data_IF_229936513940
#
_entry.id   IF_229936513940
#
_cell.length_a   1.000
_cell.length_b   1.000
_cell.length_c   1.000
_cell.angle_alpha   90.00
_cell.angle_beta   90.00
_cell.angle_gamma   90.00
#
_symmetry.space_group_name_H-M   'P 1'
#
loop_
_entity.id
_entity.type
_entity.pdbx_description
1 polymer ?
#
# COMPACT_ATOMS: atom_id res chain seq x y z
N UNK A 1 85.68 -68.28 -17.63
CA UNK A 1 85.98 -68.65 -15.95
C UNK A 1 87.04 -67.88 -15.30
N UNK A 2 86.48 -66.92 -14.13
CA UNK A 2 85.12 -67.10 -13.36
C UNK A 2 84.71 -65.62 -12.36
N UNK A 3 84.01 -65.19 -12.10
CA UNK A 3 82.89 -65.00 -10.71
C UNK A 3 83.69 -63.43 -10.62
N UNK A 4 82.57 -62.27 -11.16
CA UNK A 4 82.60 -60.93 -10.74
C UNK A 4 81.76 -61.48 -9.09
N UNK A 5 82.89 -60.19 -8.26
CA UNK A 5 82.67 -59.59 -6.82
C UNK A 5 81.40 -59.54 -6.20
N UNK A 6 80.54 -59.96 -5.36
CA UNK A 6 78.97 -59.53 -5.02
C UNK A 6 79.26 -58.31 -4.88
N UNK A 7 78.62 -57.05 -5.12
CA UNK A 7 78.67 -56.09 -4.19
C UNK A 7 77.36 -56.19 -3.14
N UNK A 8 77.86 -56.83 -2.24
CA UNK A 8 77.39 -56.52 -0.72
C UNK A 8 76.59 -55.79 -0.32
N UNK A 9 75.58 -55.61 -0.41
CA UNK A 9 74.36 -54.22 -0.35
C UNK A 9 74.62 -53.78 1.71
N UNK A 10 74.90 -52.68 1.53
CA UNK A 10 74.57 -51.83 3.04
C UNK A 10 72.84 -52.33 2.98
N UNK A 11 72.75 -53.28 4.38
CA UNK A 11 71.82 -53.09 5.20
C UNK A 11 71.46 -51.44 5.63
N UNK A 12 70.37 -50.79 5.05
CA UNK A 12 69.79 -49.91 5.98
C UNK A 12 69.36 -49.72 7.38
N UNK A 13 70.38 -49.71 7.85
CA UNK A 13 69.72 -49.76 9.79
C UNK A 13 70.69 -49.39 10.65
N UNK A 14 70.41 -47.68 10.90
CA UNK A 14 70.98 -47.18 12.00
C UNK A 14 70.27 -48.10 13.49
N UNK A 15 71.72 -49.07 13.29
CA UNK A 15 71.43 -49.88 14.70
C UNK A 15 71.68 -49.01 16.04
N UNK A 16 70.90 -49.24 16.91
CA UNK A 16 71.67 -48.26 18.25
C UNK A 16 72.94 -48.66 18.62
N UNK A 17 73.26 -47.40 19.30
CA UNK A 17 74.42 -47.13 19.71
C UNK A 17 74.71 -46.98 21.58
N UNK A 18 74.86 -47.88 22.15
CA UNK A 18 75.04 -47.99 23.56
C UNK A 18 75.25 -46.57 24.62
N UNK A 19 74.69 -45.85 24.66
CA UNK A 19 74.72 -44.80 25.26
C UNK A 19 76.36 -45.06 26.44
N UNK A 20 76.26 -45.96 27.37
CA UNK A 20 77.43 -45.64 28.10
C UNK A 20 78.65 -46.78 27.60
N UNK A 21 78.63 -47.45 26.86
CA UNK A 21 79.94 -47.56 26.11
C UNK A 21 80.03 -47.76 24.96
N UNK A 22 79.32 -47.10 24.24
CA UNK A 22 79.49 -46.28 22.48
C UNK A 22 79.90 -47.85 21.92
N UNK A 23 79.20 -49.36 22.16
CA UNK A 23 79.22 -50.24 21.13
C UNK A 23 78.01 -50.41 20.46
N UNK A 24 77.71 -50.73 19.35
CA UNK A 24 76.45 -51.17 18.90
C UNK A 24 75.71 -52.71 19.74
N UNK A 25 74.54 -52.13 19.69
CA UNK A 25 73.76 -53.36 20.82
C UNK A 25 72.68 -53.88 19.50
N UNK A 26 72.36 -53.08 18.66
CA UNK A 26 71.47 -53.90 17.61
C UNK A 26 70.12 -53.50 18.37
N UNK A 27 69.04 -54.95 17.96
CA UNK A 27 67.84 -55.11 19.16
C UNK A 27 67.77 -55.36 20.36
N UNK A 28 68.69 -55.69 21.01
CA UNK A 28 68.47 -56.31 22.54
C UNK A 28 68.54 -54.55 23.09
N UNK A 29 67.43 -55.16 24.14
CA UNK A 29 66.86 -53.65 25.12
C UNK A 29 67.96 -53.71 26.45
N UNK A 30 69.01 -54.33 26.81
CA UNK A 30 69.90 -54.31 27.46
C UNK A 30 71.41 -54.43 26.84
N UNK A 31 72.36 -53.61 26.90
CA UNK A 31 73.85 -53.92 26.13
C UNK A 31 74.47 -54.96 26.87
N UNK A 32 74.69 -55.98 25.95
CA UNK A 32 75.54 -57.23 26.33
C UNK A 32 76.70 -57.16 26.93
N UNK A 33 77.21 -56.03 26.47
CA UNK A 33 78.75 -55.97 27.15
C UNK A 33 78.52 -55.03 28.64
N UNK A 34 77.93 -54.06 28.80
CA UNK A 34 78.07 -53.01 30.31
C UNK A 34 76.26 -53.19 30.60
N UNK A 35 75.74 -54.01 30.29
CA UNK A 35 74.35 -54.39 30.93
C UNK A 35 73.23 -53.28 31.27
N UNK A 36 73.84 -51.94 30.49
CA UNK A 36 72.92 -50.61 30.25
C UNK A 36 71.45 -50.63 29.69
N UNK A 37 70.75 -50.27 30.09
CA UNK A 37 69.14 -50.33 29.79
C UNK A 37 69.06 -49.14 28.09
N UNK A 38 68.83 -49.43 26.88
CA UNK A 38 68.85 -48.77 25.69
C UNK A 38 67.37 -48.58 25.26
N UNK A 39 67.07 -47.45 25.77
CA UNK A 39 66.15 -47.02 25.40
C UNK A 39 65.39 -47.10 23.51
N UNK A 40 64.63 -47.99 23.48
CA UNK A 40 64.37 -48.00 22.25
C UNK A 40 63.54 -46.44 21.59
N UNK A 41 63.39 -46.42 20.55
CA UNK A 41 62.60 -45.30 19.82
C UNK A 41 61.21 -45.75 19.91
N UNK A 42 60.29 -44.62 19.90
CA UNK A 42 58.91 -44.79 20.22
C UNK A 42 58.32 -45.23 19.08
N UNK A 43 57.86 -46.14 19.08
CA UNK A 43 56.88 -46.96 17.95
C UNK A 43 56.27 -46.06 16.96
N UNK A 44 56.46 -46.60 15.76
CA UNK A 44 56.02 -45.17 14.59
C UNK A 44 54.20 -45.52 14.76
N UNK A 45 53.74 -46.53 15.28
CA UNK A 45 52.02 -46.96 15.70
C UNK A 45 51.87 -46.42 16.35
N UNK A 46 52.16 -45.81 17.41
CA UNK A 46 51.81 -45.08 18.46
C UNK A 46 51.74 -43.55 18.20
N UNK A 47 52.78 -42.99 17.02
CA UNK A 47 52.89 -42.27 16.86
C UNK A 47 52.02 -41.53 15.50
N UNK A 48 51.64 -42.62 14.92
CA UNK A 48 50.61 -42.59 13.86
C UNK A 48 48.87 -42.76 14.50
N UNK A 49 48.73 -43.30 15.38
CA UNK A 49 47.94 -43.29 16.41
C UNK A 49 47.08 -41.79 16.84
N UNK A 50 48.21 -41.14 17.37
CA UNK A 50 48.14 -39.88 18.19
C UNK A 50 47.79 -38.64 17.25
N UNK A 51 48.45 -38.45 15.80
CA UNK A 51 48.28 -38.24 14.84
C UNK A 51 46.92 -37.96 14.14
N UNK A 52 46.63 -38.88 14.13
CA UNK A 52 45.08 -39.24 14.02
C UNK A 52 43.91 -39.25 14.81
N UNK A 53 44.30 -39.33 15.98
CA UNK A 53 43.43 -39.02 17.19
C UNK A 53 43.42 -37.65 17.29
N UNK A 54 44.22 -36.86 17.19
CA UNK A 54 44.54 -35.45 17.42
C UNK A 54 44.45 -34.40 16.76
N UNK A 55 44.24 -35.11 15.07
CA UNK A 55 43.41 -34.17 13.64
C UNK A 55 41.82 -34.64 14.35
N UNK A 56 41.36 -35.45 14.26
CA UNK A 56 40.14 -35.90 14.45
C UNK A 56 39.52 -34.93 16.02
N UNK A 57 39.96 -34.72 16.96
CA UNK A 57 39.86 -33.78 18.02
C UNK A 57 39.89 -32.46 17.85
N UNK A 58 40.94 -32.29 17.06
CA UNK A 58 41.44 -30.57 16.05
C UNK A 58 39.97 -30.14 15.25
N UNK A 59 39.44 -31.76 14.66
CA UNK A 59 38.28 -30.97 14.40
C UNK A 59 36.87 -30.89 14.27
N UNK A 60 37.00 -31.96 15.60
CA UNK A 60 35.83 -31.81 16.33
C UNK A 60 35.87 -30.12 17.29
N UNK A 61 36.95 -29.99 17.78
CA UNK A 61 36.99 -28.31 18.73
C UNK A 61 36.54 -27.39 17.37
N UNK A 62 37.44 -27.79 16.38
CA UNK A 62 37.16 -26.21 15.47
C UNK A 62 35.61 -26.66 15.17
N UNK A 63 35.36 -27.26 14.90
CA UNK A 63 33.36 -27.39 14.53
C UNK A 63 32.72 -27.19 16.00
N UNK A 64 33.05 -26.83 17.31
CA UNK A 64 32.64 -26.88 18.15
C UNK A 64 32.68 -25.34 18.02
N UNK A 65 33.59 -24.72 18.27
CA UNK A 65 34.52 -23.37 18.32
C UNK A 65 33.35 -22.77 16.89
N UNK A 66 33.09 -23.20 15.44
CA UNK A 66 32.52 -22.54 14.62
C UNK A 66 31.05 -22.52 15.09
N UNK A 67 30.27 -23.80 15.69
CA UNK A 67 28.96 -23.52 16.57
C UNK A 67 28.49 -22.21 17.35
N UNK A 68 29.90 -22.18 18.02
CA UNK A 68 29.24 -20.89 18.88
C UNK A 68 29.63 -19.64 18.58
N UNK A 69 29.99 -19.48 16.77
CA UNK A 69 31.05 -17.79 16.61
C UNK A 69 29.08 -17.45 16.28
N UNK A 70 28.67 -16.24 17.14
CA UNK A 70 27.64 -15.61 16.53
C UNK A 70 28.39 -14.50 15.60
N UNK A 71 27.48 -14.13 14.62
CA UNK A 71 27.60 -13.68 13.45
C UNK A 71 27.71 -11.94 14.02
N UNK A 72 28.78 -11.12 13.63
CA UNK A 72 28.43 -9.95 14.34
C UNK A 72 27.70 -8.35 13.92
N UNK A 73 26.66 -8.12 14.88
CA UNK A 73 25.53 -6.68 14.73
C UNK A 73 26.57 -5.64 14.25
N UNK A 74 26.29 -5.62 12.96
CA UNK A 74 26.60 -4.26 12.52
C UNK A 74 25.65 -3.11 11.75
N UNK A 75 26.49 -1.85 12.02
CA UNK A 75 25.33 -1.13 12.07
C UNK A 75 25.64 -0.63 10.45
N UNK A 76 24.67 0.02 9.88
CA UNK A 76 24.29 -0.13 8.28
C UNK A 76 25.47 1.65 7.96
N UNK A 77 25.55 2.59 8.93
CA UNK A 77 26.22 3.78 8.63
C UNK A 77 27.99 3.07 9.04
N UNK A 78 27.81 2.26 9.71
CA UNK A 78 29.32 2.06 9.64
C UNK A 78 30.32 0.93 9.18
N UNK A 79 29.28 0.74 7.55
CA UNK A 79 29.61 -0.29 6.71
C UNK A 79 30.72 0.22 5.49
N UNK A 80 31.94 0.10 5.42
CA UNK A 80 33.01 0.08 4.92
C UNK A 80 33.27 -0.50 3.97
N UNK A 81 33.64 -0.35 2.45
CA UNK A 81 34.00 -1.00 1.87
C UNK A 81 35.02 -2.40 1.90
N UNK A 82 35.94 -2.53 2.65
CA UNK A 82 36.70 -3.29 3.54
C UNK A 82 35.58 -4.43 3.78
N UNK A 83 34.33 -4.25 4.21
CA UNK A 83 33.02 -5.40 4.68
C UNK A 83 32.77 -6.00 3.27
N UNK A 84 32.64 -5.19 2.52
CA UNK A 84 32.19 -6.55 0.62
C UNK A 84 32.57 -7.88 1.42
N UNK A 85 31.34 -8.61 1.13
CA UNK A 85 31.29 -10.00 0.75
C UNK A 85 31.14 -10.95 2.19
N UNK A 86 31.31 -10.17 3.82
CA UNK A 86 31.47 -10.26 4.84
C UNK A 86 29.76 -10.60 5.22
N UNK A 87 29.87 -11.52 6.55
CA UNK A 87 29.08 -12.12 6.92
C UNK A 87 28.55 -11.42 7.98
N UNK A 88 27.41 -10.46 8.29
CA UNK A 88 26.99 -9.62 9.14
C UNK A 88 25.47 -10.22 9.49
N UNK A 89 25.28 -9.49 10.67
CA UNK A 89 24.06 -9.38 11.46
C UNK A 89 23.38 -7.78 11.32
N UNK A 90 22.35 -7.66 10.96
CA UNK A 90 21.89 -5.90 10.80
C UNK A 90 20.40 -6.16 11.49
N UNK A 91 20.18 -5.28 12.18
CA UNK A 91 18.51 -4.83 12.87
C UNK A 91 18.40 -3.58 12.32
N UNK A 92 17.14 -3.63 11.79
CA UNK A 92 16.34 -2.56 10.98
C UNK A 92 14.86 -2.47 11.05
N UNK A 93 14.42 -1.43 10.71
CA UNK A 93 13.26 -1.34 10.06
C UNK A 93 12.97 -1.69 8.87
N UNK A 94 12.06 -1.78 8.51
CA UNK A 94 11.48 -2.11 6.65
C UNK A 94 10.85 -0.92 6.49
N UNK A 95 12.06 -0.04 5.59
CA UNK A 95 10.57 1.15 4.38
C UNK A 95 10.59 0.97 3.62
N UNK A 96 10.81 -0.42 3.07
CA UNK A 96 10.43 -0.72 1.60
C UNK A 96 10.39 -2.54 1.39
N UNK A 97 9.38 -2.60 0.77
CA UNK A 97 9.56 -4.25 0.04
C UNK A 97 8.88 -4.01 -1.33
N UNK A 98 9.79 -4.69 -2.64
CA UNK A 98 9.41 -5.13 -3.71
C UNK A 98 9.82 -6.63 -3.79
N UNK A 99 8.36 -7.45 -3.95
CA UNK A 99 8.31 -8.82 -4.64
C UNK A 99 9.12 -8.67 -5.98
N UNK A 100 9.31 -8.99 -6.76
CA UNK A 100 9.36 -9.62 -8.35
C UNK A 100 8.86 -11.06 -8.38
N UNK A 101 8.15 -11.43 -9.13
CA UNK A 101 7.53 -12.74 -9.18
C UNK A 101 7.77 -13.41 -10.47
N UNK A 102 8.23 -12.70 -11.34
CA UNK A 102 9.13 -13.13 -12.58
C UNK A 102 10.31 -13.66 -12.01
N UNK A 103 11.26 -13.09 -11.44
CA UNK A 103 12.44 -13.16 -11.46
C UNK A 103 12.50 -14.19 -9.74
N UNK A 104 11.56 -14.68 -9.74
CA UNK A 104 11.62 -15.06 -8.36
C UNK A 104 12.39 -14.56 -7.37
N UNK A 105 12.49 -13.12 -6.80
CA UNK A 105 13.47 -12.39 -6.60
C UNK A 105 12.78 -11.48 -5.55
N UNK A 106 13.27 -11.16 -4.25
CA UNK A 106 12.56 -9.47 -3.86
C UNK A 106 13.40 -9.01 -3.28
N UNK A 107 13.68 -7.48 -3.10
CA UNK A 107 14.37 -6.45 -2.03
C UNK A 107 13.60 -6.38 -0.89
N UNK A 108 14.11 -6.04 -0.06
CA UNK A 108 13.89 -5.09 1.43
C UNK A 108 14.51 -4.14 1.56
N UNK A 109 13.80 -2.63 1.69
CA UNK A 109 14.59 -1.56 2.44
C UNK A 109 15.18 -1.83 3.82
N UNK A 110 16.00 -1.37 4.39
CA UNK A 110 16.13 -1.69 5.76
C UNK A 110 16.41 -0.35 6.60
N UNK A 111 16.32 -0.10 7.44
CA UNK A 111 16.75 1.38 8.16
C UNK A 111 16.96 1.03 9.45
N UNK A 112 17.85 1.34 9.96
CA UNK A 112 18.55 1.34 11.56
C UNK A 112 18.95 2.77 11.85
N UNK A 113 18.43 3.67 11.44
CA UNK A 113 18.56 4.92 11.94
C UNK A 113 20.08 5.15 11.53
N UNK A 114 21.18 5.07 11.54
CA UNK A 114 22.30 5.04 10.78
C UNK A 114 22.38 5.27 9.81
N UNK A 115 21.57 4.45 8.52
CA UNK A 115 21.90 4.43 7.12
C UNK A 115 20.80 3.57 6.34
N UNK A 116 20.75 3.32 5.20
CA UNK A 116 19.32 2.47 4.48
C UNK A 116 20.39 1.33 3.66
N UNK A 117 20.25 0.04 4.44
CA UNK A 117 20.61 -1.21 3.23
C UNK A 117 19.19 -1.74 2.76
N UNK A 118 19.77 -2.12 1.47
CA UNK A 118 18.87 -2.84 0.04
C UNK A 118 19.76 -4.82 0.49
N UNK A 119 18.35 -5.17 1.46
CA UNK A 119 18.66 -6.43 1.56
C UNK A 119 17.98 -7.39 0.10
N UNK A 120 18.52 -8.36 -0.73
CA UNK A 120 17.85 -8.89 -1.59
C UNK A 120 18.15 -10.27 -1.76
N UNK A 121 17.34 -10.77 -2.46
CA UNK A 121 17.10 -12.72 -2.02
C UNK A 121 16.34 -12.50 -3.53
N UNK A 122 17.81 -13.28 -4.41
CA UNK A 122 17.69 -13.47 -5.62
C UNK A 122 17.37 -15.06 -5.82
N UNK A 123 16.05 -15.16 -6.68
CA UNK A 123 15.70 -16.79 -7.01
C UNK A 123 14.99 -17.33 -5.83
N UNK A 124 14.74 -16.68 -4.38
CA UNK A 124 14.42 -17.04 -3.78
C UNK A 124 12.89 -16.97 -2.70
N UNK A 125 12.23 -15.95 -3.33
CA UNK A 125 11.10 -15.25 -3.16
C UNK A 125 9.82 -16.68 -2.87
N UNK A 126 9.68 -17.92 -3.86
CA UNK A 126 8.95 -18.86 -3.31
C UNK A 126 9.38 -19.30 -2.06
N UNK A 127 10.51 -19.57 -1.86
CA UNK A 127 11.27 -20.49 -0.62
C UNK A 127 10.81 -19.51 0.49
N UNK A 128 11.14 -18.30 0.24
CA UNK A 128 10.97 -17.50 1.74
C UNK A 128 9.43 -17.18 1.71
N UNK A 129 8.61 -17.06 1.18
CA UNK A 129 7.26 -16.93 1.29
C UNK A 129 6.41 -18.40 1.98
N UNK A 130 6.93 -19.63 1.25
CA UNK A 130 6.55 -20.81 1.91
C UNK A 130 6.85 -21.01 2.85
N UNK A 131 8.12 -20.58 3.64
CA UNK A 131 8.58 -20.16 5.28
C UNK A 131 7.53 -19.63 6.18
N UNK A 132 7.61 -18.83 5.71
CA UNK A 132 6.64 -17.14 6.08
C UNK A 132 5.21 -17.29 6.21
N UNK A 133 5.13 -17.91 5.14
CA UNK A 133 3.77 -17.88 4.77
C UNK A 133 3.21 -16.33 4.96
N UNK A 134 1.84 -16.51 6.03
CA UNK A 134 1.24 -15.40 6.06
C UNK A 134 1.88 -14.14 7.08
N UNK A 135 2.93 -14.41 7.55
CA UNK A 135 3.88 -13.50 8.30
C UNK A 135 5.64 -13.12 7.31
N UNK A 136 4.98 -13.03 6.46
CA UNK A 136 6.33 -12.59 5.67
C UNK A 136 6.69 -10.90 5.87
N UNK A 137 7.79 -10.44 5.88
CA UNK A 137 8.10 -9.19 6.24
C UNK A 137 7.49 -8.18 5.72
N UNK A 138 6.63 -7.13 6.42
CA UNK A 138 6.06 -6.13 5.84
C UNK A 138 6.76 -4.56 6.30
N UNK A 139 6.36 -3.62 5.25
CA UNK A 139 6.85 -2.23 5.69
C UNK A 139 6.54 -2.02 7.00
N UNK A 140 7.70 -1.41 8.07
CA UNK A 140 7.30 -0.57 9.08
C UNK A 140 7.57 -1.99 10.43
N UNK A 141 8.01 -3.41 9.81
CA UNK A 141 8.17 -4.12 10.35
C UNK A 141 9.95 -4.32 10.81
N UNK A 142 10.36 -4.25 12.56
CA UNK A 142 11.66 -4.54 12.80
C UNK A 142 12.28 -6.18 12.94
N UNK A 143 13.20 -5.95 11.73
CA UNK A 143 13.80 -7.37 11.80
C UNK A 143 15.25 -7.37 11.84
N UNK A 144 15.76 -8.68 11.97
CA UNK A 144 16.71 -8.93 12.17
C UNK A 144 17.03 -9.58 11.16
N UNK A 145 18.20 -9.13 10.53
CA UNK A 145 18.98 -9.96 9.31
C UNK A 145 19.98 -10.55 8.91
N UNK A 146 20.15 -11.84 8.70
CA UNK A 146 22.30 -12.04 8.89
C UNK A 146 22.22 -12.71 7.27
N UNK A 147 23.24 -11.70 6.68
CA UNK A 147 23.53 -12.04 5.40
C UNK A 147 24.94 -11.71 4.67
N UNK A 148 25.13 -12.06 3.91
CA UNK A 148 26.64 -11.20 2.98
C UNK A 148 26.12 -9.77 2.27
N UNK A 149 27.09 -9.24 2.66
CA UNK A 149 27.34 -7.46 2.46
C UNK A 149 27.75 -7.42 0.61
N UNK A 150 27.32 -6.58 -0.38
CA UNK A 150 27.69 -6.66 -1.08
C UNK A 150 27.45 -4.91 -1.48
N UNK A 151 28.85 -4.49 -1.38
CA UNK A 151 29.06 -3.13 -2.11
C UNK A 151 29.55 -2.73 -3.18
N UNK A 152 28.79 -2.43 -4.27
CA UNK A 152 29.03 -1.96 -5.21
C UNK A 152 28.81 -0.14 -5.43
N UNK A 153 29.52 0.41 -6.62
CA UNK A 153 29.09 1.67 -6.71
C UNK A 153 28.34 1.80 -7.33
N UNK A 154 27.58 0.74 -8.21
CA UNK A 154 26.09 0.60 -8.75
C UNK A 154 24.94 0.68 -8.22
N UNK A 155 25.34 0.04 -7.21
CA UNK A 155 23.67 -0.84 -6.45
C UNK A 155 23.89 -0.37 -4.83
N UNK A 156 25.21 0.51 -4.43
CA UNK A 156 25.24 0.75 -3.24
C UNK A 156 25.44 -0.09 -2.17
N UNK A 157 24.88 -0.46 -1.07
CA UNK A 157 24.95 -1.31 -0.18
C UNK A 157 24.21 -2.04 -0.18
N UNK A 158 23.93 -3.11 -0.27
CA UNK A 158 23.43 -4.10 -0.59
C UNK A 158 23.69 -5.38 0.42
N UNK A 159 22.77 -6.71 0.87
CA UNK A 159 23.06 -7.31 1.66
C UNK A 159 22.28 -8.69 1.09
N UNK A 160 22.81 -9.87 0.85
CA UNK A 160 22.31 -10.96 -0.01
C UNK A 160 22.05 -12.33 1.13
N UNK A 161 20.89 -12.56 0.86
CA UNK A 161 19.86 -13.58 1.93
C UNK A 161 19.96 -14.99 1.25
N UNK A 162 20.12 -15.73 1.60
CA UNK A 162 20.08 -16.73 0.70
C UNK A 162 18.74 -17.87 1.35
N UNK A 163 18.23 -17.90 2.94
CA UNK A 163 17.73 -18.91 3.72
C UNK A 163 17.12 -17.58 4.71
N UNK A 164 15.90 -17.90 4.53
CA UNK A 164 14.03 -17.61 4.83
C UNK A 164 15.01 -17.40 6.85
N UNK A 165 15.16 -18.45 7.61
CA UNK A 165 15.94 -18.70 8.66
C UNK A 165 16.66 -17.40 8.90
N UNK A 166 17.59 -16.90 8.05
CA UNK A 166 18.46 -15.77 8.46
C UNK A 166 17.66 -14.44 8.67
N UNK A 167 16.84 -14.14 8.37
CA UNK A 167 15.35 -13.03 8.72
C UNK A 167 14.82 -13.75 9.54
N UNK A 168 14.74 -12.84 10.91
CA UNK A 168 13.84 -13.21 12.52
C UNK A 168 13.04 -11.87 12.19
N UNK A 169 11.91 -12.26 12.27
CA UNK A 169 10.81 -10.55 12.72
C UNK A 169 10.79 -10.32 14.20
N UNK A 170 11.40 -9.32 15.00
CA UNK A 170 11.25 -8.93 16.20
C UNK A 170 10.32 -8.38 16.49
N UNK A 171 9.93 -7.06 15.95
CA UNK A 171 8.31 -6.86 16.15
C UNK A 171 7.87 -6.51 14.66
N UNK A 172 6.57 -6.79 14.65
CA UNK A 172 5.59 -6.56 13.78
C UNK A 172 4.90 -5.12 13.67
N UNK A 173 5.01 -4.95 12.75
CA UNK A 173 4.52 -3.35 12.38
C UNK A 173 2.91 -3.58 12.63
N UNK A 174 2.34 -2.58 13.69
CA UNK A 174 1.02 -2.79 14.06
C UNK A 174 0.29 -0.96 14.21
N UNK A 175 -0.20 -0.64 12.59
CA UNK A 175 -0.47 0.39 12.47
C UNK A 175 -1.63 0.69 14.21
N UNK A 176 -1.43 1.98 14.56
CA UNK A 176 -2.13 2.51 15.51
C UNK A 176 -3.57 2.96 15.01
N UNK A 177 -4.11 2.76 16.04
CA UNK A 177 -5.83 3.65 15.53
C UNK A 177 -5.82 4.97 15.93
N UNK A 178 -5.91 5.85 15.09
CA UNK A 178 -6.16 7.09 15.30
C UNK A 178 -7.21 7.90 14.61
N UNK A 179 -7.84 9.36 14.77
CA UNK A 179 -8.85 9.88 14.64
C UNK A 179 -8.63 10.72 13.80
N UNK A 180 -9.00 11.53 12.68
CA UNK A 180 -9.01 12.25 11.73
C UNK A 180 -8.43 13.50 12.50
N UNK A 181 -8.94 14.02 13.69
CA UNK A 181 -8.33 15.13 14.51
C UNK A 181 -7.39 15.32 15.16
N UNK A 182 -6.24 13.78 15.29
CA UNK A 182 -5.03 13.41 16.04
C UNK A 182 -4.11 13.49 14.77
N UNK A 183 -4.25 13.94 13.39
CA UNK A 183 -3.53 13.43 12.59
C UNK A 183 -3.63 14.97 12.09
N UNK A 184 -2.08 15.66 12.34
CA UNK A 184 -1.32 16.87 12.19
C UNK A 184 -0.19 16.95 10.99
N UNK A 185 0.00 17.68 10.86
CA UNK A 185 1.40 17.58 10.11
C UNK A 185 2.57 17.20 10.50
N UNK A 186 2.88 17.38 12.06
CA UNK A 186 3.98 16.86 12.59
C UNK A 186 3.66 15.56 12.51
N UNK A 187 2.76 14.48 12.56
CA UNK A 187 2.73 13.11 11.95
C UNK A 187 2.68 12.65 10.19
N UNK A 188 3.52 13.77 9.72
CA UNK A 188 3.70 13.36 8.86
C UNK A 188 4.67 11.61 8.59
N UNK A 189 4.65 11.05 7.37
CA UNK A 189 4.99 9.86 7.10
C UNK A 189 4.82 8.84 8.06
N UNK A 190 3.82 9.20 9.52
CA UNK A 190 3.36 8.15 10.18
C UNK A 190 2.13 6.71 9.53
N UNK A 191 2.30 5.91 9.42
CA UNK A 191 0.85 5.03 9.40
C UNK A 191 0.02 4.80 10.21
N UNK A 192 -1.23 5.24 10.65
CA UNK A 192 -2.33 5.00 11.13
C UNK A 192 -3.81 4.34 10.56
N UNK A 193 -4.17 3.58 11.15
CA UNK A 193 -5.74 2.99 10.85
C UNK A 193 -6.79 3.92 11.15
N UNK A 194 -7.31 4.44 10.25
CA UNK A 194 -8.64 5.00 10.69
C UNK A 194 -9.80 4.07 10.60
N UNK A 195 -10.72 4.89 10.96
CA UNK A 195 -12.52 4.24 10.59
C UNK A 195 -12.85 5.66 9.55
N UNK A 196 -13.07 5.48 8.80
CA UNK A 196 -13.49 6.52 8.13
C UNK A 196 -14.62 6.47 7.53
N UNK A 197 -15.71 7.32 6.62
CA UNK A 197 -17.07 7.44 6.29
C UNK A 197 -16.83 7.99 4.38
N UNK A 198 -16.57 7.68 3.46
CA UNK A 198 -17.05 8.51 2.00
C UNK A 198 -17.79 9.34 2.10
N UNK A 199 -17.55 10.62 2.34
CA UNK A 199 -18.37 11.63 2.16
C UNK A 199 -18.79 12.26 1.08
N UNK A 200 -17.24 12.50 -0.15
CA UNK A 200 -17.42 12.92 -1.42
C UNK A 200 -15.97 12.59 -2.09
N UNK A 201 -16.28 12.29 -3.69
CA UNK A 201 -15.77 11.61 -4.37
C UNK A 201 -15.63 12.85 -5.85
N UNK A 202 -14.05 13.09 -6.22
CA UNK A 202 -13.77 13.98 -6.96
C UNK A 202 -12.92 13.62 -8.16
N UNK A 203 -12.99 12.99 -9.20
CA UNK A 203 -11.85 12.71 -10.06
C UNK A 203 -11.13 13.00 -10.69
N UNK A 204 -9.80 13.36 -10.70
CA UNK A 204 -9.06 13.36 -11.34
C UNK A 204 -7.83 13.29 -12.84
N UNK A 205 -7.35 13.64 -13.61
CA UNK A 205 -6.38 13.00 -15.10
C UNK A 205 -5.95 11.88 -14.29
N UNK A 206 -5.52 11.40 -13.06
CA UNK A 206 -4.24 10.79 -12.61
C UNK A 206 -4.79 10.13 -11.57
N UNK A 207 -5.96 10.17 -10.78
CA UNK A 207 -6.53 9.47 -9.44
C UNK A 207 -7.74 10.14 -9.09
N UNK A 208 -8.21 9.51 -8.35
CA UNK A 208 -9.94 10.03 -7.05
C UNK A 208 -9.30 10.81 -6.18
N UNK A 209 -9.71 11.83 -5.95
CA UNK A 209 -9.65 12.63 -4.42
C UNK A 209 -11.07 11.99 -3.67
N UNK A 210 -10.67 11.75 -2.80
CA UNK A 210 -11.84 10.62 -1.48
C UNK A 210 -12.06 12.01 -0.46
N UNK A 211 -12.90 12.75 -0.35
CA UNK A 211 -13.43 13.35 0.93
C UNK A 211 -14.16 12.51 2.01
N UNK A 212 -12.99 12.12 3.11
CA UNK A 212 -13.26 10.86 4.24
C UNK A 212 -13.64 11.70 5.22
N UNK A 213 -14.82 11.09 5.93
CA UNK A 213 -15.10 12.13 7.20
C UNK A 213 -15.32 11.04 8.15
N UNK A 214 -14.68 11.28 9.31
CA UNK A 214 -14.43 10.38 10.61
C UNK A 214 -15.86 11.13 12.03
N UNK A 215 -16.32 10.68 13.11
CA UNK A 215 -16.60 11.26 14.08
C UNK A 215 -16.28 12.59 14.41
N UNK A 216 -14.96 12.78 14.34
CA UNK A 216 -14.15 13.74 14.80
C UNK A 216 -13.92 14.53 13.90
N UNK A 217 -13.92 14.42 12.23
CA UNK A 217 -13.56 15.56 11.26
C UNK A 217 -13.56 14.97 10.19
N UNK A 218 -13.50 15.68 9.21
CA UNK A 218 -13.16 15.29 7.35
C UNK A 218 -12.26 15.99 6.91
N UNK A 219 -11.34 14.79 6.17
CA UNK A 219 -10.12 15.14 5.31
C UNK A 219 -10.29 14.14 4.09
N UNK A 220 -8.97 14.90 3.07
CA UNK A 220 -8.75 14.16 1.57
C UNK A 220 -8.10 13.28 1.94
N UNK A 221 -8.61 11.74 1.68
CA UNK A 221 -7.89 10.94 0.96
C UNK A 221 -7.85 10.61 -0.67
N UNK A 222 -6.20 10.89 -1.26
CA UNK A 222 -5.82 10.92 -2.20
C UNK A 222 -5.59 9.65 -2.79
N UNK A 223 -6.04 8.66 -3.72
CA UNK A 223 -6.03 7.86 -4.44
C UNK A 223 -5.61 7.64 -5.82
N UNK A 224 -4.56 7.22 -5.99
CA UNK A 224 -4.09 7.00 -7.73
C UNK A 224 -4.84 6.00 -8.28
N UNK A 225 -4.97 6.08 -9.50
CA UNK A 225 -5.68 5.05 -10.46
C UNK A 225 -4.75 3.41 -10.57
N UNK A 226 -3.45 4.32 -10.08
CA UNK A 226 -2.12 2.76 -10.20
C UNK A 226 -2.43 2.31 -8.83
N UNK A 227 -2.68 3.13 -7.82
CA UNK A 227 -2.82 2.19 -6.03
C UNK A 227 -4.59 1.73 -6.45
N UNK A 228 -5.48 2.18 -7.07
CA UNK A 228 -6.74 1.38 -7.16
C UNK A 228 -6.38 -0.02 -7.76
N UNK A 229 -5.72 -0.03 -9.32
CA UNK A 229 -5.78 -0.86 -9.73
C UNK A 229 -4.85 -2.49 -8.90
N UNK A 230 -4.22 -2.20 -7.77
CA UNK A 230 -3.51 -2.71 -6.96
C UNK A 230 -3.86 -3.19 -5.79
N UNK A 231 -5.35 -3.25 -5.97
CA UNK A 231 -6.12 -3.44 -4.82
C UNK A 231 -6.65 -4.89 -4.87
N UNK A 232 -6.52 -6.22 -4.46
CA UNK A 232 -6.31 -7.48 -4.74
C UNK A 232 -7.75 -7.77 -4.96
N UNK A 233 -9.08 -7.16 -4.38
CA UNK A 233 -10.38 -7.54 -4.87
C UNK A 233 -11.57 -6.44 -5.48
N UNK A 234 -11.60 -6.51 -6.59
CA UNK A 234 -12.70 -5.68 -7.37
C UNK A 234 -13.62 -5.24 -6.39
N UNK A 235 -14.13 -6.04 -6.09
CA UNK A 235 -15.75 -5.54 -5.53
C UNK A 235 -15.15 -4.22 -4.00
N UNK A 236 -13.95 -3.98 -3.68
CA UNK A 236 -13.17 -3.46 -2.53
C UNK A 236 -13.35 -2.24 -3.72
N UNK A 237 -12.73 -2.22 -4.82
CA UNK A 237 -12.26 -1.14 -5.64
C UNK A 237 -13.42 -0.64 -5.73
N UNK A 238 -14.38 -1.02 -6.50
CA UNK A 238 -16.04 -0.15 -6.47
C UNK A 238 -16.44 0.10 -5.18
N UNK A 239 -16.21 -0.26 -4.65
CA UNK A 239 -17.06 -0.22 -2.92
C UNK A 239 -16.02 1.19 -2.47
N UNK A 240 -14.74 1.23 -2.90
CA UNK A 240 -13.97 2.57 -2.28
C UNK A 240 -14.30 3.96 -2.86
N UNK A 241 -15.09 3.55 -4.35
CA UNK A 241 -15.46 5.00 -5.42
C UNK A 241 -16.98 4.94 -4.72
N UNK A 242 -17.57 4.50 -4.24
CA UNK A 242 -19.06 4.30 -3.61
C UNK A 242 -18.89 5.44 -2.10
N UNK A 243 -19.67 6.88 -2.38
CA UNK A 243 -20.35 7.39 -1.30
C UNK A 243 -21.19 6.75 -0.55
N UNK A 244 -20.97 7.12 0.98
CA UNK A 244 -21.43 6.49 2.18
C UNK A 244 -21.46 5.30 2.48
N UNK A 245 -19.92 4.50 1.74
CA UNK A 245 -19.52 3.50 2.34
C UNK A 245 -18.47 3.53 3.62
N UNK A 246 -18.13 2.60 4.55
CA UNK A 246 -17.26 2.85 5.85
C UNK A 246 -16.52 1.88 5.61
N UNK A 247 -14.89 2.37 5.77
CA UNK A 247 -13.69 1.53 6.41
C UNK A 247 -13.17 1.67 6.96
N UNK A 248 -12.88 0.69 7.26
CA UNK A 248 -11.27 0.64 8.05
C UNK A 248 -9.75 0.76 7.26
N UNK A 249 -9.20 1.45 7.28
CA UNK A 249 -8.26 2.14 6.24
C UNK A 249 -6.79 2.38 6.85
N UNK A 250 -5.79 1.60 6.46
CA UNK A 250 -4.79 1.84 7.06
C UNK A 250 -3.83 3.21 5.91
N UNK A 251 -3.49 4.01 6.90
CA UNK A 251 -3.20 5.44 5.95
C UNK A 251 -1.91 6.33 6.04
N UNK A 252 -1.37 6.40 5.15
CA UNK A 252 0.10 7.30 5.37
C UNK A 252 -0.13 8.77 5.24
N UNK A 253 0.54 9.52 6.51
CA UNK A 253 -0.04 10.78 6.53
C UNK A 253 1.48 11.83 5.64
N UNK A 254 0.69 12.09 4.40
CA UNK A 254 1.19 13.16 3.72
C UNK A 254 0.84 14.48 3.63
N UNK A 255 1.87 15.60 3.28
CA UNK A 255 1.16 17.28 3.15
C UNK A 255 1.25 17.32 2.36
N UNK A 256 0.54 18.19 1.32
CA UNK A 256 0.45 18.37 0.14
C UNK A 256 -0.11 20.36 0.06
N UNK A 257 0.96 21.10 -0.52
CA UNK A 257 0.89 22.86 0.25
C UNK A 257 -0.10 22.41 1.28
N UNK A 258 1.40 22.67 2.47
CA UNK A 258 1.06 22.56 3.72
C UNK A 258 -0.52 21.67 4.43
N UNK A 259 -1.04 21.18 3.67
CA UNK A 259 -2.41 20.89 4.35
C UNK A 259 -1.95 19.13 4.99
N UNK A 260 -2.31 18.49 5.95
CA UNK A 260 -2.12 17.05 6.10
C UNK A 260 -3.13 16.45 4.69
N UNK A 261 -2.40 15.50 4.54
CA UNK A 261 -3.55 14.59 3.20
C UNK A 261 -3.67 13.40 3.77
N UNK A 262 -3.85 12.73 3.22
CA UNK A 262 -4.22 10.99 3.90
C UNK A 262 -3.98 10.06 2.02
N UNK A 263 -2.77 9.17 1.99
CA UNK A 263 -2.68 7.74 1.10
C UNK A 263 -2.95 7.10 2.11
N UNK A 264 -3.85 5.62 0.65
CA UNK A 264 -3.86 4.62 0.98
C UNK A 264 -2.19 4.07 1.00
N UNK A 265 -1.88 3.25 2.66
CA UNK A 265 -0.71 2.46 2.84
C UNK A 265 -0.66 0.86 2.27
N UNK A 266 -0.04 0.52 0.99
CA UNK A 266 -0.26 -0.65 -0.20
C UNK A 266 -1.47 -1.29 -0.15
N UNK A 267 -2.22 -0.78 -0.77
CA UNK A 267 -3.87 -1.21 -1.53
C UNK A 267 -3.60 -2.62 -2.18
N UNK A 268 -2.28 -3.12 -2.24
CA UNK A 268 -2.11 -4.78 -2.40
C UNK A 268 -2.83 -5.45 -1.29
N UNK A 269 -2.59 -5.02 -0.05
CA UNK A 269 -2.71 -5.80 1.08
C UNK A 269 -4.16 -6.05 1.36
N UNK A 270 -4.86 -6.95 1.04
CA UNK A 270 -5.91 -7.24 2.27
C UNK A 270 -6.46 -6.58 3.73
N UNK A 271 -5.29 -6.72 4.19
CA UNK A 271 -5.17 -5.87 6.19
C UNK A 271 -5.51 -4.36 5.97
N UNK A 272 -4.69 -3.78 4.77
CA UNK A 272 -5.30 -2.55 4.53
C UNK A 272 -6.49 -1.36 3.96
N UNK A 273 -7.26 -2.33 3.77
CA UNK A 273 -8.64 -1.84 3.35
C UNK A 273 -9.59 -2.62 4.28
N UNK A 274 -10.87 -2.75 5.13
CA UNK A 274 -11.28 -3.43 5.29
C UNK A 274 -12.71 -2.63 5.41
N UNK A 275 -13.99 -3.10 4.59
CA UNK A 275 -15.24 -2.56 4.47
C UNK A 275 -15.96 -3.20 5.78
N UNK A 276 -16.40 -2.10 6.94
CA UNK A 276 -16.95 -2.38 7.71
C UNK A 276 -19.06 -2.18 7.61
N UNK A 277 -18.73 -1.38 7.31
CA UNK A 277 -20.58 -1.26 6.39
C UNK A 277 -20.46 -0.81 4.97
N UNK A 278 -21.01 -1.83 4.56
CA UNK A 278 -21.28 -1.19 2.87
C UNK A 278 -22.92 -0.10 3.42
N UNK A 279 -23.26 0.62 2.39
CA UNK A 279 -24.19 1.53 2.23
C UNK A 279 -25.54 0.61 1.78
N UNK A 280 -26.54 0.91 2.92
CA UNK A 280 -27.86 -0.43 2.96
C UNK A 280 -28.28 0.55 1.76
N UNK A 281 -28.97 -0.59 0.69
CA UNK A 281 -29.26 0.08 -0.62
C UNK A 281 -30.22 0.86 -0.25
N UNK A 282 -29.99 2.44 -0.70
CA UNK A 282 -30.49 3.44 -1.04
C UNK A 282 -31.99 3.72 -0.26
N UNK A 283 -31.80 5.03 0.92
CA UNK A 283 -33.00 5.10 1.61
C UNK A 283 -32.81 6.99 1.60
N UNK A 284 -33.02 7.32 0.66
CA UNK A 284 -33.75 9.11 1.09
C UNK A 284 -32.33 10.15 0.58
N UNK A 285 -32.15 10.75 0.23
CA UNK A 285 -32.28 11.65 -0.55
C UNK A 285 -32.01 13.07 0.84
N UNK A 286 -31.30 13.16 1.31
CA UNK A 286 -31.89 14.38 2.08
C UNK A 286 -32.16 15.52 0.96
N UNK A 287 -33.29 15.94 1.10
CA UNK A 287 -33.81 16.94 0.19
C UNK A 287 -33.17 18.23 0.23
N UNK A 288 -31.95 18.57 -0.04
CA UNK A 288 -31.98 20.10 0.08
C UNK A 288 -32.65 20.98 0.31
N UNK A 289 -33.27 21.40 0.86
CA UNK A 289 -34.43 22.36 0.93
C UNK A 289 -34.28 23.64 -0.62
N UNK A 290 -35.46 23.49 -1.14
CA UNK A 290 -35.22 24.77 -2.34
C UNK A 290 -35.51 25.52 -1.98
N UNK A 291 -34.45 26.62 -1.73
CA UNK A 291 -34.09 27.83 -1.52
C UNK A 291 -34.38 28.93 -2.54
N UNK A 292 -35.52 29.99 -1.93
CA UNK A 292 -35.69 30.88 -3.46
C UNK A 292 -34.62 32.12 -3.25
N UNK A 293 -34.42 32.40 -4.67
CA UNK A 293 -33.27 33.58 -5.06
C UNK A 293 -33.10 34.36 -3.99
N UNK A 294 -34.16 34.97 -3.45
CA UNK A 294 -34.10 35.54 -2.45
C UNK A 294 -33.19 35.26 -1.03
N UNK A 295 -33.09 33.83 -1.22
CA UNK A 295 -32.17 33.52 0.58
C UNK A 295 -30.67 33.42 0.06
N UNK A 296 -30.14 33.47 -1.31
CA UNK A 296 -29.09 33.78 -1.40
C UNK A 296 -27.47 34.96 -1.30
N UNK A 297 -27.89 34.94 0.67
CA UNK A 297 -27.08 36.14 0.60
C UNK A 297 -25.59 36.12 0.33
N UNK A 298 -24.59 37.07 0.83
CA UNK A 298 -23.26 37.54 0.79
C UNK A 298 -22.53 36.79 2.05
N UNK A 299 -24.22 36.17 2.86
CA UNK A 299 -23.47 34.75 4.10
C UNK A 299 -23.23 33.67 3.53
N UNK A 300 -23.55 33.62 2.65
CA UNK A 300 -23.52 32.21 2.36
C UNK A 300 -22.68 31.64 0.98
N UNK A 301 -21.52 32.52 0.77
CA UNK A 301 -20.52 32.42 0.03
C UNK A 301 -19.59 31.03 0.51
N UNK A 302 -19.74 30.29 -1.20
CA UNK A 302 -18.73 28.51 -0.61
C UNK A 302 -19.74 27.97 -0.11
N UNK A 303 -21.56 27.73 0.23
CA UNK A 303 -22.18 26.75 0.27
C UNK A 303 -23.10 26.34 -1.16
N UNK A 304 -23.36 24.78 -1.09
CA UNK A 304 -23.97 24.40 -1.87
C UNK A 304 -25.40 24.59 -1.92
N UNK A 305 -25.98 25.66 -2.55
CA UNK A 305 -27.40 25.98 -2.86
C UNK A 305 -28.08 25.19 -4.27
N UNK A 306 -29.46 25.00 -4.27
CA UNK A 306 -30.13 24.55 -5.57
C UNK A 306 -31.34 25.24 -5.31
N UNK A 307 -31.28 25.69 -6.47
CA UNK A 307 -32.02 27.36 -6.90
C UNK A 307 -32.87 26.63 -8.47
N UNK A 308 -34.08 26.76 -8.43
CA UNK A 308 -35.06 26.43 -9.70
C UNK A 308 -35.39 27.77 -10.04
N UNK A 309 -35.46 28.40 -11.11
CA UNK A 309 -36.04 29.17 -12.01
C UNK A 309 -36.10 28.75 -13.43
N UNK A 310 -36.60 29.72 -14.06
CA UNK A 310 -36.87 30.11 -15.72
C UNK A 310 -35.58 30.79 -15.98
N UNK A 311 -34.88 30.21 -17.25
CA UNK A 311 -33.81 30.77 -17.76
C UNK A 311 -34.31 32.03 -18.50
N UNK A 312 -33.97 33.56 -18.40
CA UNK A 312 -34.14 34.72 -19.15
C UNK A 312 -33.07 34.79 -20.49
N UNK A 313 -31.88 34.63 -20.06
CA UNK A 313 -30.86 34.89 -20.88
C UNK A 313 -29.68 33.86 -21.22
N UNK A 314 -29.29 33.56 -21.85
CA UNK A 314 -28.10 33.01 -22.05
C UNK A 314 -26.88 33.58 -22.88
N UNK A 315 -25.90 33.73 -22.12
CA UNK A 315 -24.45 34.20 -22.84
C UNK A 315 -23.59 33.67 -22.78
N UNK A 316 -22.98 32.93 -23.90
CA UNK A 316 -22.12 32.38 -24.28
C UNK A 316 -20.47 33.43 -24.31
N UNK A 317 -19.69 32.48 -23.45
CA UNK A 317 -18.26 33.45 -23.32
C UNK A 317 -17.00 32.17 -23.74
N UNK A 318 -15.71 32.88 -24.08
CA UNK A 318 -14.95 31.99 -24.22
C UNK A 318 -14.01 30.79 -23.34
N UNK A 319 -14.38 31.45 -21.99
CA UNK A 319 -14.48 30.51 -21.03
C UNK A 319 -15.52 29.77 -20.10
N UNK A 320 -16.75 29.95 -20.82
CA UNK A 320 -17.73 29.33 -19.89
C UNK A 320 -19.41 29.95 -20.84
N UNK A 321 -19.92 29.80 -19.82
CA UNK A 321 -22.02 29.81 -20.53
C UNK A 321 -22.25 30.47 -19.19
N UNK A 322 -23.00 32.02 -19.52
CA UNK A 322 -23.47 32.49 -18.37
C UNK A 322 -24.97 32.61 -18.53
N UNK A 323 -25.52 32.04 -17.50
CA UNK A 323 -27.27 32.04 -17.60
C UNK A 323 -27.85 32.45 -16.52
N UNK A 324 -28.65 34.01 -16.82
CA UNK A 324 -29.40 34.22 -15.95
C UNK A 324 -30.62 33.74 -15.77
N UNK A 325 -30.66 32.95 -14.43
CA UNK A 325 -32.04 32.48 -13.94
C UNK A 325 -33.20 33.28 -12.97
N UNK A 326 -34.51 33.49 -13.43
CA UNK A 326 -35.49 34.02 -12.91
C UNK A 326 -36.34 33.37 -12.00
N UNK A 327 -36.55 33.21 -10.47
CA UNK A 327 -37.57 32.54 -9.80
C UNK A 327 -38.57 33.50 -9.94
N UNK A 328 -39.98 33.67 -9.11
CA UNK A 328 -40.50 34.10 -8.36
C UNK A 328 -40.76 35.09 -7.50
N UNK A 329 -38.76 35.24 -7.17
CA UNK A 329 -38.75 36.14 -5.94
C UNK A 329 -37.27 37.22 -6.70
N UNK A 330 -37.09 36.64 -8.02
CA UNK A 330 -35.48 37.63 -8.31
C UNK A 330 -34.78 36.40 -9.41
N UNK A 331 -34.13 37.14 -10.30
CA UNK A 331 -32.93 36.90 -11.11
C UNK A 331 -31.10 36.65 -10.30
N UNK A 332 -31.37 35.17 -10.97
CA UNK A 332 -29.31 35.01 -10.38
C UNK A 332 -28.60 34.31 -11.46
N UNK A 333 -28.25 34.92 -11.44
CA UNK A 333 -26.37 34.32 -11.99
C UNK A 333 -25.88 33.07 -11.82
N UNK A 334 -25.70 32.23 -13.25
CA UNK A 334 -25.55 30.61 -12.80
C UNK A 334 -24.45 31.02 -14.01
N UNK A 335 -22.91 30.63 -13.61
CA UNK A 335 -21.72 30.35 -14.39
C UNK A 335 -21.47 28.96 -14.44
N UNK A 336 -21.59 28.18 -15.79
CA UNK A 336 -21.22 26.94 -16.28
C UNK A 336 -19.60 27.48 -16.81
N UNK A 337 -19.08 26.50 -16.19
CA UNK A 337 -17.29 26.51 -16.69
C UNK A 337 -17.21 25.61 -17.76
N UNK A 338 -16.69 25.42 -18.43
CA UNK A 338 -16.36 25.10 -20.01
C UNK A 338 -16.37 23.11 -19.57
N UNK A 339 -15.87 23.16 -18.81
CA UNK A 339 -15.66 22.01 -18.28
C UNK A 339 -17.44 20.79 -18.41
N UNK A 340 -18.44 21.91 -17.84
CA UNK A 340 -19.67 21.54 -17.34
C UNK A 340 -20.43 21.52 -18.51
N UNK A 341 -19.95 22.61 -19.78
CA UNK A 341 -20.90 23.17 -20.97
C UNK A 341 -20.93 21.83 -21.98
N UNK A 342 -19.42 21.32 -22.34
CA UNK A 342 -18.77 20.56 -22.83
C UNK A 342 -20.06 19.09 -22.93
N UNK A 343 -20.58 18.44 -21.14
CA UNK A 343 -21.20 18.05 -21.48
C UNK A 343 -22.62 17.65 -21.27
N UNK A 344 -23.31 19.41 -21.09
CA UNK A 344 -24.52 19.55 -21.21
C UNK A 344 -24.89 19.27 -22.32
N UNK A 345 -26.73 18.77 -23.13
CA UNK A 345 -27.05 18.99 -24.00
C UNK A 345 -27.65 20.59 -24.09
N UNK A 346 -27.22 20.93 -25.07
CA UNK A 346 -27.26 22.72 -26.01
C UNK A 346 -28.94 22.85 -25.74
N UNK A 347 -29.96 21.41 -25.44
CA UNK A 347 -31.29 21.89 -25.35
C UNK A 347 -32.00 22.51 -24.12
N UNK A 348 -31.22 22.48 -22.85
CA UNK A 348 -31.53 22.98 -21.99
C UNK A 348 -31.08 24.32 -21.61
N UNK A 349 -30.61 25.00 -22.28
CA UNK A 349 -30.60 26.16 -22.19
C UNK A 349 -30.70 27.46 -23.19
N UNK A 350 -31.86 26.76 -23.81
CA UNK A 350 -33.00 27.66 -24.17
C UNK A 350 -33.61 28.80 -24.30
N UNK A 351 -33.76 30.02 -24.17
CA UNK A 351 -34.43 31.08 -23.48
C UNK A 351 -35.99 30.31 -23.53
N UNK A 352 -36.28 30.32 -22.04
CA UNK A 352 -37.40 29.93 -21.09
C UNK A 352 -37.66 28.35 -20.88
N UNK A 353 -36.09 27.82 -20.76
CA UNK A 353 -36.65 26.61 -20.02
C UNK A 353 -36.36 26.33 -18.53
N UNK A 354 -36.73 25.86 -17.69
CA UNK A 354 -37.10 25.84 -16.10
C UNK A 354 -36.14 24.42 -15.58
N UNK A 355 -34.96 25.15 -15.16
CA UNK A 355 -33.77 24.59 -14.84
C UNK A 355 -33.44 24.81 -13.26
N UNK A 356 -33.11 23.35 -12.69
CA UNK A 356 -32.91 23.73 -10.82
C UNK A 356 -30.79 23.09 -11.18
N UNK A 357 -30.73 24.24 -10.74
CA UNK A 357 -29.26 23.99 -10.28
C UNK A 357 -28.80 23.65 -8.98
N UNK A 358 -28.20 22.94 -8.83
CA UNK A 358 -27.30 23.05 -7.61
C UNK A 358 -26.13 23.36 -7.82
N UNK A 359 -25.28 24.07 -6.98
CA UNK A 359 -24.05 24.59 -7.12
C UNK A 359 -23.44 25.70 -6.05
N UNK A 360 -22.06 25.56 -5.69
CA UNK A 360 -21.52 26.49 -4.93
C UNK A 360 -21.83 28.07 -5.39
N UNK A 361 -21.91 28.93 -4.18
CA UNK A 361 -22.26 30.60 -4.44
C UNK A 361 -21.01 30.89 -4.38
N UNK A 362 -20.82 31.84 -5.63
CA UNK A 362 -19.59 32.37 -5.29
C UNK A 362 -19.79 33.76 -5.71
N UNK A 363 -18.46 34.62 -5.67
CA UNK A 363 -19.32 35.89 -5.65
C UNK A 363 -18.10 36.30 -6.42
N UNK A 364 -18.56 37.12 -7.88
CA UNK A 364 -18.01 37.73 -9.37
C UNK A 364 -18.35 39.23 -9.50
N UNK A 365 -17.41 40.13 -9.11
CA UNK A 365 -17.67 41.65 -9.47
C UNK A 365 -18.79 42.06 -8.97
N UNK A 366 -19.10 41.92 -7.32
CA UNK A 366 -20.03 42.04 -6.54
C UNK A 366 -21.26 41.61 -7.18
N UNK A 367 -21.27 40.45 -8.09
CA UNK A 367 -22.96 39.54 -8.29
C UNK A 367 -22.57 38.53 -7.86
N UNK A 368 -23.42 37.66 -6.63
CA UNK A 368 -23.49 36.77 -6.74
C UNK A 368 -23.50 35.16 -8.16
N UNK A 369 -23.14 34.44 -7.90
CA UNK A 369 -22.69 33.52 -8.80
C UNK A 369 -22.98 32.21 -8.61
N UNK A 370 -24.17 31.33 -9.14
CA UNK A 370 -23.83 29.46 -8.62
C UNK A 370 -22.89 29.57 -9.82
N UNK A 371 -21.78 28.50 -9.18
CA UNK A 371 -21.11 27.16 -9.81
C UNK A 371 -21.56 26.02 -9.99
N UNK A 372 -22.12 25.56 -10.70
CA UNK A 372 -22.80 24.17 -10.36
C UNK A 372 -20.97 23.12 -10.72
N UNK A 373 -20.70 21.78 -9.91
CA UNK A 373 -19.36 20.81 -10.04
C UNK A 373 -19.42 20.61 -11.03
N UNK A 374 -20.85 19.75 -11.77
CA UNK A 374 -21.05 18.72 -12.86
C UNK A 374 -22.39 18.59 -13.43
N UNK A 375 -22.51 18.38 -14.24
CA UNK A 375 -23.45 17.68 -15.07
C UNK A 375 -24.86 17.42 -14.63
N UNK A 376 -24.60 16.83 -13.35
CA UNK A 376 -25.69 16.12 -12.40
C UNK A 376 -26.25 16.92 -12.00
N UNK A 377 -25.67 18.52 -11.51
CA UNK A 377 -26.27 19.18 -10.79
C UNK A 377 -27.17 19.94 -11.20
N UNK A 378 -27.39 19.79 -12.65
CA UNK A 378 -28.02 20.49 -13.90
C UNK A 378 -29.47 19.35 -14.23
N UNK A 379 -30.85 19.90 -13.79
CA UNK A 379 -31.69 18.98 -14.15
C UNK A 379 -32.71 19.68 -14.57
N UNK A 380 -32.81 19.13 -15.96
CA UNK A 380 -34.11 20.25 -16.35
C UNK A 380 -35.58 19.75 -15.19
N UNK A 381 -36.20 20.49 -15.00
CA UNK A 381 -37.40 20.63 -14.61
C UNK A 381 -38.57 20.60 -15.61
N UNK A 382 -38.71 19.48 -16.02
CA UNK A 382 -40.19 19.31 -16.91
C UNK A 382 -41.02 20.08 -16.46
N UNK A 383 -41.68 20.98 -16.48
CA UNK A 383 -42.99 21.67 -15.98
C UNK A 383 -44.03 20.71 -15.30
N UNK A 384 -44.27 20.84 -14.11
CA UNK A 384 -45.56 20.00 -13.74
C UNK A 384 -46.58 20.30 -15.06
N UNK A 385 -47.20 19.27 -15.27
CA UNK A 385 -48.36 19.35 -16.19
C UNK A 385 -49.31 20.13 -15.42
N UNK A 386 -49.62 21.15 -16.33
CA UNK A 386 -50.64 22.09 -15.79
C UNK A 386 -51.87 21.64 -15.11
N UNK A 387 -52.45 21.67 -14.03
CA UNK A 387 -53.80 20.74 -13.50
C UNK A 387 -54.47 21.05 -14.86
N UNK A 388 -54.84 19.99 -14.99
CA UNK A 388 -55.71 19.46 -16.09
C UNK A 388 -56.95 20.33 -15.68
N UNK A 389 -57.98 21.09 -16.75
CA UNK A 389 -58.56 22.24 -16.58
C UNK A 389 -59.98 21.45 -15.51
N UNK A 390 -60.14 21.19 -14.51
CA UNK A 390 -61.38 20.83 -14.00
C UNK A 390 -62.36 20.73 -15.11
N UNK A 391 -63.38 19.28 -14.82
CA UNK A 391 -63.98 19.21 -16.06
C UNK A 391 -65.18 20.13 -15.58
N UNK A 392 -65.37 21.45 -16.42
CA UNK A 392 -66.58 22.23 -16.33
C UNK A 392 -67.68 20.90 -16.00
N UNK A 393 -68.74 21.79 -15.17
CA UNK A 393 -69.86 20.99 -14.51
C UNK A 393 -71.08 21.16 -16.17
N UNK A 394 -70.68 20.27 -16.64
CA UNK A 394 -71.96 20.07 -17.78
C UNK A 394 -73.43 19.72 -17.06
N UNK A 395 -74.21 21.14 -17.04
CA UNK A 395 -75.47 21.12 -17.45
C UNK A 395 -76.32 19.78 -16.48
N UNK A 396 -76.48 20.25 -14.99
CA UNK A 396 -78.13 19.55 -14.69
C UNK A 396 -79.52 19.75 -15.72
N UNK A 397 -80.25 18.79 -16.11
CA UNK A 397 -80.94 18.81 -16.99
C UNK A 397 -82.24 19.51 -15.61
N UNK A 398 -82.82 20.49 -15.81
CA UNK A 398 -83.92 20.68 -15.15
C UNK A 398 -84.75 20.77 -15.73
N UNK A 399 -86.00 20.28 -15.12
CA UNK A 399 -87.64 19.62 -16.03
C UNK A 399 -88.78 20.87 -16.14
N UNK A 400 -89.19 20.83 -17.80
CA UNK A 400 -90.25 20.93 -17.54
C UNK A 400 -91.52 20.63 -18.64
N UNK A 401 -91.93 19.18 -18.41
CA UNK A 401 -92.98 19.42 -18.43
C UNK A 401 -94.21 20.55 -19.53
N UNK A 402 -94.55 20.06 -20.37
CA UNK A 402 -95.83 19.88 -20.76
C UNK A 402 -96.71 18.62 -22.12
N UNK A 403 -97.50 18.47 -21.41
CA UNK A 403 -98.65 17.77 -22.77
C UNK A 403 -98.54 16.32 -23.70
N UNK A 404 -99.51 16.16 -23.21
CA UNK A 404 -99.55 14.98 -24.13
C UNK A 404 -100.93 15.53 -24.98
N UNK A 405 -101.71 14.49 -26.17
CA UNK A 405 -102.02 12.78 -26.17
C UNK A 405 -102.42 12.47 -27.59
N UNK A 406 -102.71 11.13 -27.47
CA UNK A 406 -103.37 10.12 -28.13
C UNK A 406 -102.95 9.26 -29.21
N UNK A 407 -103.30 7.98 -29.55
CA UNK A 407 -103.49 7.03 -30.63
C UNK A 407 -102.29 6.74 -30.84
N UNK A 408 -101.84 5.86 -32.10
CA UNK A 408 -102.69 4.29 -31.63
C UNK A 408 -102.07 3.77 -33.02
N UNK A 409 -102.64 2.50 -32.95
CA UNK A 409 -102.79 1.21 -34.20
C UNK A 409 -101.49 1.26 -34.98
N UNK A 410 -100.31 -0.18 -34.99
CA UNK A 410 -100.98 -0.80 -35.83
C UNK A 410 -100.72 -1.08 -37.49
N UNK A 411 -100.10 -2.27 -37.85
CA UNK A 411 -100.32 -2.63 -39.20
C UNK A 411 -98.81 -2.05 -40.23
N UNK A 412 -98.51 -3.85 -40.98
CA UNK A 412 -98.60 -4.43 -41.02
C UNK A 412 -97.23 -5.43 -42.00
#
# INVERSE_FOLDING_TARGET
MSETPKTDLLPEGEGIICPSCGRFVGAYERCPHCQTVVHKRLPIIYIKRFAVFGSVIGLILMWFAALQREVPLQKIGEIKPQHNMALVRCVGKVTGMRAMEDKNSFQIKLDDDTGMLTLSGFDKLRKFREYFKDRFPAEGDLIEVTGNLSISEKFGESMFVSDPRRIKILKKFEAEPATIENIDLDSRGAVFRVRVKVAAIRKYRVGTNITVKDDTGSMDLNVFDSEIDKIADPKMREALVEVGNEFELVVLVDAYKGKPQLRLHHPERAESIKKIAGAAPAQQTKETPVLKAIEVREERVREIVTVAGRVERSKEFAFGTSIDIADETGSVNVWLRENVRKNVTPDLFKTGANLRVTGEVGKFKDRLQILPASEADLKAETAPAAPSPAPAPAATPTPASEAAPAAGTQGE
#
